data_IF_841248893494
#
_entry.id   IF_841248893494
#
_cell.length_a   1.000
_cell.length_b   1.000
_cell.length_c   1.000
_cell.angle_alpha   90.00
_cell.angle_beta   90.00
_cell.angle_gamma   90.00
#
_symmetry.space_group_name_H-M   'P 1'
#
loop_
_entity.id
_entity.type
_entity.pdbx_description
1 polymer ?
#
# COMPACT_ATOMS: atom_id res chain seq x y z
N UNK A 1 16.83 -24.19 -22.25
CA UNK A 1 16.53 -23.44 -21.24
C UNK A 1 14.97 -23.86 -21.06
N UNK A 2 14.38 -24.33 -19.99
CA UNK A 2 13.32 -24.48 -19.86
C UNK A 2 12.26 -23.71 -19.37
N UNK A 3 11.24 -23.18 -20.48
CA UNK A 3 10.11 -22.21 -20.74
C UNK A 3 9.66 -22.49 -19.48
N UNK A 4 10.08 -21.89 -18.25
CA UNK A 4 8.93 -21.90 -16.93
C UNK A 4 7.65 -21.75 -17.07
N UNK A 5 6.71 -22.78 -17.06
CA UNK A 5 5.13 -23.06 -16.84
C UNK A 5 4.51 -21.08 -16.46
N UNK A 6 4.36 -20.25 -17.08
CA UNK A 6 3.55 -18.89 -17.20
C UNK A 6 2.96 -18.87 -16.26
N UNK A 7 3.47 -18.31 -15.00
CA UNK A 7 2.40 -18.19 -14.18
C UNK A 7 1.02 -17.37 -13.84
N UNK A 8 -0.54 -17.34 -13.75
CA UNK A 8 -1.50 -16.79 -14.07
C UNK A 8 -1.17 -15.55 -13.27
N UNK A 9 0.52 -15.32 -11.95
CA UNK A 9 0.64 -14.57 -10.96
C UNK A 9 2.33 -13.99 -11.27
N UNK A 10 2.39 -14.10 -12.38
CA UNK A 10 3.77 -13.25 -12.62
C UNK A 10 4.27 -12.02 -12.01
N UNK A 11 3.17 -10.94 -12.43
CA UNK A 11 3.68 -9.96 -11.42
C UNK A 11 1.77 -9.29 -11.21
N UNK A 12 1.96 -8.82 -9.73
CA UNK A 12 0.81 -8.16 -9.28
C UNK A 12 0.73 -7.07 -8.60
N UNK A 13 -0.29 -6.21 -8.73
CA UNK A 13 -0.28 -4.81 -7.61
C UNK A 13 -0.85 -5.15 -7.00
N UNK A 14 -0.85 -4.30 -5.50
CA UNK A 14 -1.58 -4.40 -4.45
C UNK A 14 -0.86 -3.46 -3.47
N UNK A 15 -1.75 -3.48 -1.91
CA UNK A 15 -1.29 -2.37 -1.11
C UNK A 15 -0.92 -3.53 0.05
N UNK A 16 0.20 -3.22 0.55
CA UNK A 16 0.99 -3.36 1.42
C UNK A 16 -0.31 -3.40 2.82
N UNK A 17 -0.23 -4.29 3.66
CA UNK A 17 -1.15 -4.48 5.34
C UNK A 17 -0.06 -4.61 6.11
N UNK A 18 -0.28 -4.38 7.30
CA UNK A 18 0.33 -4.90 8.76
C UNK A 18 0.54 -6.44 8.65
N UNK A 19 2.14 -6.55 9.02
CA UNK A 19 1.86 -8.18 8.77
C UNK A 19 3.35 -8.58 9.89
N UNK A 20 3.04 -10.04 10.63
CA UNK A 20 3.86 -9.99 12.04
C UNK A 20 4.83 -10.51 11.49
N UNK A 21 5.25 -11.14 9.95
CA UNK A 21 6.33 -11.85 10.06
C UNK A 21 7.30 -11.19 9.74
N UNK A 22 8.57 -11.49 10.27
CA UNK A 22 9.84 -10.58 9.61
C UNK A 22 10.43 -10.87 8.43
N UNK A 23 10.89 -9.66 7.80
CA UNK A 23 11.51 -9.52 6.66
C UNK A 23 10.69 -9.78 5.47
N UNK A 24 9.12 -10.17 5.45
CA UNK A 24 8.22 -10.16 4.64
C UNK A 24 6.86 -9.53 4.88
N UNK A 25 6.76 -8.75 3.58
CA UNK A 25 5.48 -7.85 3.72
C UNK A 25 4.43 -8.77 3.31
N UNK A 26 3.34 -8.26 4.13
CA UNK A 26 1.76 -8.63 3.50
C UNK A 26 1.49 -7.98 2.51
N UNK A 27 0.54 -8.65 1.12
CA UNK A 27 0.10 -7.28 0.41
C UNK A 27 -1.24 -8.27 -0.31
N UNK A 28 -2.38 -7.03 -0.21
CA UNK A 28 -3.81 -7.26 -0.42
C UNK A 28 -3.87 -7.06 -1.66
N UNK A 29 -4.14 -8.04 -2.62
CA UNK A 29 -4.64 -7.91 -4.11
C UNK A 29 -5.64 -7.82 -4.31
N UNK A 30 -6.95 -7.05 -5.19
CA UNK A 30 -7.83 -7.34 -5.22
C UNK A 30 -8.04 -7.84 -6.60
N UNK A 31 -8.62 -9.14 -6.84
CA UNK A 31 -9.15 -9.32 -7.87
C UNK A 31 -10.64 -9.30 -8.18
N UNK A 32 -10.76 -8.84 -9.57
CA UNK A 32 -12.35 -9.15 -10.00
C UNK A 32 -12.94 -10.57 -10.20
N UNK A 33 -14.13 -10.55 -9.65
CA UNK A 33 -14.36 -12.02 -9.93
C UNK A 33 -16.00 -11.63 -10.32
N UNK A 34 -16.22 -12.75 -11.15
CA UNK A 34 -17.75 -12.92 -12.20
C UNK A 34 -18.39 -13.41 -11.44
N UNK A 35 -19.78 -12.91 -10.67
CA UNK A 35 -20.62 -13.54 -10.18
C UNK A 35 -21.73 -13.92 -11.67
N UNK A 36 -21.76 -15.31 -11.65
CA UNK A 36 -22.54 -15.34 -13.33
C UNK A 36 -23.87 -15.78 -13.21
N UNK A 37 -24.46 -15.46 -11.64
CA UNK A 37 -26.08 -14.94 -11.65
C UNK A 37 -26.69 -13.78 -11.63
N UNK A 38 -25.65 -12.99 -11.34
CA UNK A 38 -25.69 -11.37 -11.61
C UNK A 38 -24.63 -10.83 -12.56
N UNK A 39 -24.11 -11.55 -13.39
CA UNK A 39 -23.28 -10.83 -14.89
C UNK A 39 -22.90 -9.84 -13.85
N UNK A 40 -21.96 -9.64 -12.97
CA UNK A 40 -21.60 -8.61 -12.39
C UNK A 40 -20.06 -8.61 -11.73
N UNK A 41 -18.92 -7.97 -11.89
CA UNK A 41 -17.79 -8.04 -10.76
C UNK A 41 -17.40 -7.70 -9.70
N UNK A 42 -17.19 -8.65 -8.72
CA UNK A 42 -17.32 -8.70 -7.10
C UNK A 42 -15.43 -8.08 -7.14
N UNK A 43 -15.12 -7.23 -6.02
CA UNK A 43 -14.10 -6.80 -5.80
C UNK A 43 -13.70 -8.42 -4.67
N UNK A 44 -13.00 -9.61 -5.14
CA UNK A 44 -11.98 -10.02 -3.78
C UNK A 44 -11.24 -9.62 -3.71
N UNK A 45 -10.51 -10.32 -2.12
CA UNK A 45 -8.91 -9.99 -1.79
C UNK A 45 -8.19 -11.47 -1.43
N UNK A 46 -7.39 -10.93 -2.26
CA UNK A 46 -6.42 -11.93 -1.90
C UNK A 46 -4.98 -11.46 -1.24
N UNK A 47 -4.22 -12.64 -0.31
CA UNK A 47 -3.27 -12.13 -0.19
C UNK A 47 -1.86 -12.69 -0.18
N UNK A 48 -0.92 -11.98 -0.27
CA UNK A 48 0.56 -12.79 -0.73
C UNK A 48 1.42 -11.78 0.27
N UNK A 49 2.37 -13.58 0.45
CA UNK A 49 3.82 -12.51 1.23
C UNK A 49 4.41 -12.18 0.48
N UNK A 50 5.21 -11.07 0.09
CA UNK A 50 6.33 -11.10 -0.59
C UNK A 50 7.75 -10.94 0.44
N UNK A 51 8.63 -11.16 -0.37
CA UNK A 51 10.16 -11.00 0.56
C UNK A 51 10.55 -9.47 0.69
N UNK A 52 10.67 -8.64 1.39
CA UNK A 52 11.08 -7.56 1.69
C UNK A 52 12.11 -7.69 3.12
N UNK A 53 13.20 -7.72 2.82
CA UNK A 53 14.17 -8.12 4.09
C UNK A 53 14.44 -5.71 4.82
N UNK A 54 14.63 -5.64 3.57
CA UNK A 54 14.73 -3.59 4.20
C UNK A 54 13.97 -3.16 4.69
N UNK A 55 12.17 -3.77 4.67
CA UNK A 55 10.72 -3.42 5.09
C UNK A 55 10.51 -1.95 4.52
N UNK A 56 10.91 -1.87 2.99
CA UNK A 56 11.05 -0.78 2.28
C UNK A 56 9.70 -0.64 2.47
N UNK A 57 8.60 -1.08 1.92
CA UNK A 57 7.16 -1.19 2.12
C UNK A 57 7.22 -0.78 3.40
N UNK A 58 6.00 0.30 3.36
CA UNK A 58 5.02 0.73 4.52
C UNK A 58 3.48 0.32 4.46
N UNK A 59 2.98 0.19 5.77
CA UNK A 59 1.29 0.20 5.18
C UNK A 59 0.81 1.27 4.75
N UNK A 60 -0.17 0.98 3.77
CA UNK A 60 -0.97 1.65 2.91
C UNK A 60 -0.70 1.84 1.51
N UNK A 61 1.13 1.23 1.40
CA UNK A 61 1.59 1.88 0.23
C UNK A 61 0.94 0.64 -1.33
N UNK A 62 0.97 1.46 -2.39
CA UNK A 62 0.60 0.32 -3.40
C UNK A 62 2.37 0.09 -4.03
N UNK A 63 2.10 -1.44 -3.86
CA UNK A 63 3.30 -2.09 -4.41
C UNK A 63 3.42 -2.76 -5.65
N UNK A 64 4.46 -2.93 -6.39
CA UNK A 64 4.42 -4.68 -7.70
C UNK A 64 5.10 -5.60 -6.97
N UNK A 65 4.79 -6.42 -6.94
CA UNK A 65 5.48 -7.47 -6.59
C UNK A 65 5.23 -8.81 -7.77
N UNK A 66 6.55 -9.48 -7.81
CA UNK A 66 6.97 -10.29 -9.14
C UNK A 66 7.13 -11.90 -8.08
N UNK A 67 6.32 -12.73 -9.14
CA UNK A 67 6.65 -14.03 -8.21
C UNK A 67 8.18 -14.49 -7.92
N UNK A 68 9.01 -15.38 -7.35
CA UNK A 68 10.13 -15.63 -7.08
C UNK A 68 10.22 -16.75 -8.00
N UNK A 69 11.21 -17.44 -8.66
CA UNK A 69 11.06 -18.34 -9.35
C UNK A 69 11.18 -19.95 -8.58
N UNK A 70 11.96 -19.58 -7.39
CA UNK A 70 11.66 -20.85 -6.36
C UNK A 70 11.13 -20.06 -5.21
N UNK A 71 10.51 -20.44 -4.68
CA UNK A 71 9.62 -20.42 -2.92
C UNK A 71 10.52 -20.50 -1.87
N UNK A 72 11.06 -19.14 -1.61
CA UNK A 72 12.03 -19.12 -0.67
C UNK A 72 11.80 -19.86 0.96
N UNK A 73 10.31 -19.75 0.93
CA UNK A 73 9.69 -20.39 2.45
C UNK A 73 8.21 -20.55 1.77
N UNK A 74 7.55 -21.42 2.50
CA UNK A 74 5.89 -22.35 2.39
C UNK A 74 5.21 -20.81 2.08
N UNK A 75 5.77 -20.02 2.68
CA UNK A 75 4.66 -18.85 2.84
C UNK A 75 4.68 -17.55 1.66
N UNK A 76 6.20 -17.35 1.78
CA UNK A 76 6.58 -16.27 0.95
C UNK A 76 7.19 -16.86 -0.94
N UNK A 77 6.27 -16.02 -1.67
CA UNK A 77 6.09 -16.32 -2.81
C UNK A 77 6.40 -15.78 -3.77
N UNK A 78 6.30 -14.24 -3.40
CA UNK A 78 6.71 -13.27 -4.89
C UNK A 78 8.03 -12.49 -3.47
N UNK A 79 8.44 -11.45 -4.14
CA UNK A 79 9.52 -10.52 -4.26
C UNK A 79 8.79 -9.52 -4.36
N UNK A 80 9.03 -7.99 -3.46
CA UNK A 80 8.97 -6.61 -3.79
C UNK A 80 9.92 -6.13 -4.73
N UNK A 81 9.34 -5.96 -6.15
CA UNK A 81 10.04 -5.12 -6.91
C UNK A 81 9.90 -3.44 -6.77
N UNK A 82 8.96 -2.87 -6.65
CA UNK A 82 9.62 -1.15 -6.21
C UNK A 82 7.71 -0.84 -5.47
N UNK A 83 7.87 -0.19 -4.68
CA UNK A 83 7.06 0.90 -4.52
C UNK A 83 6.12 1.62 -5.41
N UNK A 84 5.16 1.71 -6.08
CA UNK A 84 4.61 2.47 -7.18
C UNK A 84 4.12 3.58 -6.54
N UNK A 85 3.18 3.64 -5.54
CA UNK A 85 2.92 4.72 -4.95
C UNK A 85 2.89 4.79 -3.20
N UNK A 86 3.90 5.62 -2.95
CA UNK A 86 3.43 5.52 -1.63
C UNK A 86 2.03 6.44 -0.54
N UNK A 87 2.00 6.10 0.45
CA UNK A 87 0.54 6.42 1.06
C UNK A 87 0.99 7.99 1.74
N UNK A 88 0.31 9.03 0.88
CA UNK A 88 0.24 10.47 1.18
C UNK A 88 1.23 11.11 0.37
N UNK A 89 2.05 10.68 -0.37
CA UNK A 89 2.80 11.25 -1.03
C UNK A 89 2.64 10.61 -2.59
N UNK A 90 1.60 10.98 -3.11
CA UNK A 90 1.50 10.13 -4.71
C UNK A 90 2.20 11.39 -5.71
N UNK A 91 2.84 10.80 -6.41
CA UNK A 91 3.17 11.56 -7.81
C UNK A 91 2.23 11.02 -8.95
N UNK A 92 2.41 12.01 -9.96
CA UNK A 92 1.51 11.45 -11.07
C UNK A 92 2.42 10.82 -12.13
N UNK A 93 2.34 9.76 -12.46
CA UNK A 93 2.98 9.24 -13.20
C UNK A 93 3.25 9.80 -14.39
N UNK A 94 2.41 10.88 -15.15
CA UNK A 94 2.76 11.52 -16.86
C UNK A 94 3.59 12.61 -16.25
N UNK A 95 3.64 13.36 -15.16
CA UNK A 95 3.38 15.04 -15.24
C UNK A 95 5.02 14.78 -13.77
N UNK A 96 4.84 13.75 -13.75
CA UNK A 96 6.07 13.84 -12.07
C UNK A 96 5.35 14.85 -11.03
N UNK A 97 4.71 15.60 -10.99
CA UNK A 97 4.18 16.41 -9.86
C UNK A 97 3.59 15.66 -8.80
N UNK A 98 3.94 16.30 -7.79
CA UNK A 98 2.89 15.83 -6.60
C UNK A 98 1.42 16.04 -6.71
N UNK A 99 0.64 15.28 -6.17
CA UNK A 99 -0.85 15.19 -6.37
C UNK A 99 -2.23 15.16 -4.80
N UNK A 100 -2.46 15.88 -4.75
CA UNK A 100 -3.82 15.83 -3.49
C UNK A 100 -5.02 15.25 -4.70
N UNK A 101 -5.37 14.27 -4.31
CA UNK A 101 -6.46 13.88 -4.37
C UNK A 101 -6.56 13.84 -5.86
N UNK A 102 -6.86 15.11 -6.70
CA UNK A 102 -7.07 14.92 -7.67
C UNK A 102 -6.71 16.53 -8.23
N UNK A 103 -6.21 17.20 -7.70
CA UNK A 103 -5.36 18.44 -7.91
C UNK A 103 -4.10 18.41 -7.75
N UNK A 104 -3.12 19.41 -7.91
CA UNK A 104 -1.41 19.73 -8.06
C UNK A 104 -1.39 20.29 -7.11
N UNK A 105 -0.39 20.14 -6.18
CA UNK A 105 0.27 20.68 -5.03
C UNK A 105 0.40 22.29 -5.10
N UNK A 106 1.23 22.24 -6.21
CA UNK A 106 1.59 23.90 -6.84
C UNK A 106 0.35 24.62 -7.31
N UNK A 107 -0.44 24.03 -7.60
CA UNK A 107 -1.87 24.60 -7.94
C UNK A 107 -2.51 24.85 -6.91
N UNK A 108 -3.14 24.59 -5.90
CA UNK A 108 -3.39 24.69 -4.54
C UNK A 108 -2.72 25.88 -3.83
N UNK A 109 -0.71 26.17 -3.99
CA UNK A 109 -0.05 26.57 -3.23
C UNK A 109 -0.42 28.43 -3.73
N UNK A 110 -0.61 27.98 -5.28
CA UNK A 110 -0.68 29.13 -6.30
C UNK A 110 -2.10 30.22 -5.64
N UNK A 111 -3.36 29.32 -5.96
CA UNK A 111 -4.34 29.29 -5.53
C UNK A 111 -4.38 29.72 -4.21
N UNK A 112 -3.66 29.67 -2.90
CA UNK A 112 -3.84 30.21 -1.16
C UNK A 112 -2.77 31.30 -1.27
N UNK A 113 -1.84 31.50 -2.19
CA UNK A 113 -1.29 32.75 -2.90
C UNK A 113 -2.09 33.90 -3.29
N UNK A 114 -2.96 33.55 -3.91
CA UNK A 114 -3.88 34.61 -4.39
C UNK A 114 -5.18 34.85 -3.73
N UNK A 115 -5.78 33.92 -2.48
CA UNK A 115 -7.12 34.39 -2.39
C UNK A 115 -6.85 34.63 -0.37
N UNK A 116 -5.54 34.28 -0.27
CA UNK A 116 -4.93 33.68 1.49
C UNK A 116 -5.00 32.36 1.91
N UNK A 117 -3.94 32.57 2.60
CA UNK A 117 -4.00 31.08 3.09
C UNK A 117 -4.82 31.11 4.68
N UNK A 118 -5.51 29.73 4.80
CA UNK A 118 -6.38 29.19 5.86
C UNK A 118 -5.17 29.03 6.99
N UNK A 119 -5.46 29.33 8.03
CA UNK A 119 -4.56 29.27 9.45
C UNK A 119 -4.73 27.73 9.64
N UNK A 120 -5.57 26.72 9.30
CA UNK A 120 -4.91 25.29 9.47
C UNK A 120 -4.53 24.63 8.03
N UNK A 121 -4.05 25.05 7.61
CA UNK A 121 -3.59 24.62 5.93
C UNK A 121 -2.43 23.56 6.26
N UNK A 122 -2.49 22.87 5.98
CA UNK A 122 -1.47 21.75 5.47
C UNK A 122 0.02 21.90 4.70
N UNK A 123 1.02 22.91 5.27
CA UNK A 123 2.14 22.96 4.69
C UNK A 123 3.42 21.52 4.01
N UNK A 124 2.96 21.33 3.27
CA UNK A 124 3.53 20.25 2.89
C UNK A 124 5.56 20.55 2.67
N UNK A 125 5.64 21.76 2.66
CA UNK A 125 7.07 21.82 2.13
C UNK A 125 7.89 21.50 3.89
N UNK A 126 7.43 21.72 5.13
CA UNK A 126 7.33 21.55 6.28
C UNK A 126 7.18 19.76 6.71
N UNK A 127 6.56 19.46 6.17
CA UNK A 127 6.08 17.93 6.46
C UNK A 127 7.03 17.35 6.39
N UNK A 128 7.31 16.04 7.21
CA UNK A 128 7.77 15.46 7.02
C UNK A 128 7.67 14.05 6.15
N UNK A 129 8.42 13.43 5.02
CA UNK A 129 8.11 12.30 4.04
C UNK A 129 6.55 11.03 4.33
N UNK A 130 5.90 11.17 3.88
CA UNK A 130 4.57 10.35 4.35
C UNK A 130 3.72 11.25 5.16
N UNK A 131 4.64 12.82 6.09
CA UNK A 131 3.57 13.72 6.25
C UNK A 131 2.85 13.30 7.40
N UNK A 132 1.79 13.19 7.88
CA UNK A 132 0.96 13.34 9.38
C UNK A 132 -0.02 11.76 9.48
N UNK A 133 0.70 10.99 8.62
CA UNK A 133 -0.33 9.68 8.47
C UNK A 133 0.39 8.39 9.54
N UNK A 134 1.31 9.21 9.96
CA UNK A 134 2.49 8.18 11.03
C UNK A 134 1.11 8.06 12.23
N UNK A 135 1.29 6.90 12.83
CA UNK A 135 0.24 6.84 14.08
C UNK A 135 -1.37 6.87 13.34
N UNK A 136 -1.84 7.16 12.33
CA UNK A 136 -3.22 7.28 11.45
C UNK A 136 -3.81 6.34 10.67
N UNK A 137 -2.46 6.38 9.43
CA UNK A 137 -2.81 5.14 8.45
C UNK A 137 -1.46 4.49 8.47
N UNK A 138 -0.59 4.78 8.78
CA UNK A 138 0.46 4.10 8.92
C UNK A 138 0.86 3.58 10.64
N UNK A 139 1.14 2.53 10.41
CA UNK A 139 1.43 1.63 11.96
C UNK A 139 2.86 0.66 11.44
N UNK A 140 3.36 1.06 10.29
CA UNK A 140 4.86 0.50 10.44
C UNK A 140 5.74 0.29 11.35
N UNK A 141 5.76 1.21 12.28
CA UNK A 141 6.90 1.47 13.38
C UNK A 141 6.43 0.57 14.54
N UNK A 142 4.85 0.33 14.72
CA UNK A 142 4.35 -0.93 15.59
C UNK A 142 4.67 -1.88 15.27
N UNK A 143 5.05 -2.81 16.44
CA UNK A 143 4.64 -4.35 16.54
C UNK A 143 3.49 -4.46 16.21
N UNK A 144 3.23 -5.47 15.29
CA UNK A 144 2.14 -6.27 14.63
C UNK A 144 1.94 -7.39 15.33
N UNK A 145 0.72 -7.58 16.02
CA UNK A 145 0.33 -9.03 16.98
C UNK A 145 -0.95 -9.91 16.32
N UNK A 146 -1.00 -10.90 16.46
CA UNK A 146 -2.22 -11.84 16.23
C UNK A 146 -3.18 -11.60 17.41
N UNK A 147 -4.68 -10.94 16.86
CA UNK A 147 -5.30 -10.49 17.46
C UNK A 147 -6.77 -11.51 18.27
N UNK A 148 -6.46 -12.66 19.64
CA UNK A 148 -7.04 -13.12 20.06
C UNK A 148 -8.55 -13.17 20.51
N UNK A 149 -8.50 -11.91 21.21
CA UNK A 149 -9.91 -11.48 21.66
C UNK A 149 -10.29 -10.27 21.17
N UNK A 150 -12.03 -9.77 20.99
CA UNK A 150 -12.13 -8.74 20.43
C UNK A 150 -13.20 -8.47 21.89
N UNK A 151 -12.01 -7.39 21.99
CA UNK A 151 -12.67 -6.21 23.18
C UNK A 151 -13.68 -5.49 22.74
N UNK A 152 -15.18 -4.65 23.32
CA UNK A 152 -15.65 -3.45 23.05
C UNK A 152 -15.73 -2.55 22.14
N UNK A 153 -14.41 -1.67 22.57
CA UNK A 153 -14.12 -0.28 22.00
C UNK A 153 -12.36 -0.56 21.51
N UNK A 154 -12.66 -1.58 20.29
CA UNK A 154 -11.13 -2.16 19.79
C UNK A 154 -11.15 -1.57 18.44
N UNK A 155 -10.75 -0.55 17.99
CA UNK A 155 -10.23 -0.41 16.81
C UNK A 155 -8.30 -0.63 17.44
N UNK A 156 -7.81 -1.45 16.55
CA UNK A 156 -6.27 -1.76 16.44
C UNK A 156 -6.30 -2.29 15.34
N UNK A 157 -6.18 -1.28 14.48
CA UNK A 157 -4.98 -1.28 13.09
C UNK A 157 -4.39 -1.93 12.65
N UNK A 158 -3.30 -1.91 13.57
CA UNK A 158 -1.87 -2.76 13.96
C UNK A 158 -2.11 -4.04 14.41
N UNK A 159 -2.94 -4.62 15.03
CA UNK A 159 -3.57 -5.75 15.17
C UNK A 159 -4.11 -6.88 13.35
N UNK A 160 -3.56 -8.25 13.21
CA UNK A 160 -4.03 -8.74 11.98
C UNK A 160 -4.69 -10.28 12.70
#
# INVERSE_FOLDING_TARGET
MALTKTSKALMLLGQCVPSVKQNASKIRVKRLVLDEKLLMYFGEFEYYYAYDPGKICKTGDMVLIQQLPEKLTRLITHKVLEVVYPCGDITDPITGKEVVVGKYRDEIEEASKLFGESEGRFKYDKAPKRGWQEDKKDFTHRETYIKYHVFENDDQPYAV
#
